data_IF_218165672090
#
_entry.id   IF_218165672090
#
_cell.length_a   1.000
_cell.length_b   1.000
_cell.length_c   1.000
_cell.angle_alpha   90.00
_cell.angle_beta   90.00
_cell.angle_gamma   90.00
#
_symmetry.space_group_name_H-M   'P 1'
#
loop_
_entity.id
_entity.type
_entity.pdbx_description
1 polymer ?
2 non-polymer ?
3 non-polymer ?
4 water ?
#
# COMPACT_ATOMS: atom_id res chain seq x y z
N UNK A 1 -9.05 12.95 -10.18
CA UNK A 1 -7.53 12.94 -9.89
C UNK A 1 -7.07 11.57 -9.39
N UNK A 2 -7.82 10.95 -8.50
CA UNK A 2 -7.41 9.64 -7.93
C UNK A 2 -8.09 8.55 -8.73
N UNK A 3 -8.88 8.87 -9.76
CA UNK A 3 -9.98 7.95 -10.13
C UNK A 3 -9.41 6.70 -10.83
N UNK A 4 -8.25 6.77 -11.47
CA UNK A 4 -7.76 5.55 -12.14
C UNK A 4 -7.25 4.52 -11.11
N UNK A 5 -7.03 4.94 -9.85
CA UNK A 5 -6.64 4.00 -8.81
C UNK A 5 -7.82 3.23 -8.21
N UNK A 6 -9.03 3.70 -8.43
CA UNK A 6 -10.18 3.16 -7.71
C UNK A 6 -10.54 1.78 -8.25
N UNK A 7 -10.97 0.91 -7.35
CA UNK A 7 -11.46 -0.41 -7.70
C UNK A 7 -10.84 -1.47 -6.83
N UNK A 8 -11.02 -2.72 -7.30
CA UNK A 8 -10.54 -3.92 -6.62
C UNK A 8 -9.35 -4.47 -7.39
N UNK A 9 -8.27 -4.76 -6.67
CA UNK A 9 -6.99 -5.11 -7.24
C UNK A 9 -6.46 -6.37 -6.57
N UNK A 10 -5.79 -7.24 -7.32
CA UNK A 10 -5.30 -8.54 -6.85
C UNK A 10 -3.79 -8.56 -7.01
N UNK A 11 -3.03 -9.05 -6.02
CA UNK A 11 -1.57 -9.14 -6.15
C UNK A 11 -1.22 -10.24 -7.17
N UNK A 12 -0.33 -9.89 -8.05
CA UNK A 12 0.08 -10.92 -8.99
C UNK A 12 1.61 -11.00 -9.12
N UNK A 13 2.41 -10.01 -8.66
CA UNK A 13 3.89 -10.12 -8.67
C UNK A 13 4.41 -9.44 -7.41
N UNK A 14 5.45 -10.02 -6.77
CA UNK A 14 6.07 -9.36 -5.61
C UNK A 14 7.59 -9.59 -5.66
N UNK A 15 8.31 -8.48 -5.48
CA UNK A 15 9.78 -8.48 -5.43
C UNK A 15 10.26 -7.81 -4.16
N UNK A 16 11.08 -8.53 -3.40
CA UNK A 16 11.78 -7.98 -2.24
C UNK A 16 10.84 -7.66 -1.06
N UNK A 17 9.66 -8.28 -0.98
CA UNK A 17 8.80 -8.02 0.17
C UNK A 17 9.43 -8.54 1.46
N UNK A 18 10.14 -9.69 1.40
CA UNK A 18 10.81 -10.15 2.61
C UNK A 18 11.83 -9.12 3.09
N UNK A 19 12.60 -8.53 2.19
CA UNK A 19 13.56 -7.52 2.60
C UNK A 19 12.86 -6.36 3.32
N UNK A 20 11.75 -5.91 2.75
CA UNK A 20 11.00 -4.79 3.33
C UNK A 20 10.46 -5.16 4.73
N UNK A 21 9.82 -6.32 4.83
CA UNK A 21 9.31 -6.75 6.12
C UNK A 21 10.42 -6.91 7.16
N UNK A 22 11.54 -7.50 6.73
CA UNK A 22 12.64 -7.70 7.68
C UNK A 22 13.17 -6.35 8.17
N UNK A 23 13.25 -5.36 7.28
CA UNK A 23 13.72 -4.03 7.66
C UNK A 23 12.80 -3.41 8.72
N UNK A 24 11.50 -3.68 8.63
CA UNK A 24 10.51 -3.22 9.60
C UNK A 24 10.50 -4.07 10.89
N UNK A 25 11.28 -5.15 10.97
CA UNK A 25 11.31 -5.97 12.18
C UNK A 25 10.25 -7.04 12.26
N UNK A 26 9.61 -7.36 11.15
CA UNK A 26 8.61 -8.43 11.15
C UNK A 26 9.33 -9.78 11.36
N UNK A 27 8.80 -10.61 12.25
CA UNK A 27 9.41 -11.88 12.58
C UNK A 27 9.35 -12.90 11.49
N UNK A 28 10.12 -14.02 11.61
CA UNK A 28 10.33 -14.91 10.46
C UNK A 28 9.08 -15.62 10.08
N UNK A 29 8.36 -15.99 11.10
CA UNK A 29 7.19 -16.84 10.83
C UNK A 29 6.12 -16.02 10.13
N UNK A 30 5.99 -14.76 10.52
CA UNK A 30 5.04 -13.86 9.87
C UNK A 30 5.50 -13.57 8.44
N UNK A 31 6.78 -13.33 8.23
CA UNK A 31 7.27 -13.10 6.88
C UNK A 31 6.99 -14.29 6.01
N UNK A 32 7.27 -15.40 6.57
CA UNK A 32 6.95 -16.63 5.84
C UNK A 32 5.47 -16.67 5.31
N UNK A 33 4.39 -16.46 6.14
CA UNK A 33 2.97 -16.40 5.72
C UNK A 33 2.78 -15.30 4.69
N UNK A 34 3.33 -14.13 4.97
CA UNK A 34 3.18 -13.00 4.07
C UNK A 34 3.75 -13.26 2.69
N UNK A 35 4.82 -14.02 2.60
CA UNK A 35 5.47 -14.31 1.32
C UNK A 35 4.61 -15.19 0.42
N UNK A 36 3.60 -15.86 0.98
CA UNK A 36 2.72 -16.75 0.23
C UNK A 36 1.31 -16.18 0.13
N UNK A 37 1.07 -15.00 0.64
CA UNK A 37 -0.25 -14.36 0.63
C UNK A 37 -0.39 -13.47 -0.61
N UNK A 38 -1.58 -13.45 -1.19
CA UNK A 38 -1.89 -12.55 -2.32
C UNK A 38 -3.07 -11.68 -1.91
N UNK A 39 -2.81 -10.52 -1.33
CA UNK A 39 -3.92 -9.70 -0.88
C UNK A 39 -4.75 -9.15 -2.04
N UNK A 40 -5.97 -8.75 -1.64
CA UNK A 40 -6.85 -7.95 -2.45
C UNK A 40 -6.86 -6.54 -1.85
N UNK A 41 -6.62 -5.53 -2.70
CA UNK A 41 -6.65 -4.13 -2.27
C UNK A 41 -7.86 -3.46 -2.94
N UNK A 42 -8.70 -2.82 -2.12
CA UNK A 42 -9.90 -2.15 -2.62
C UNK A 42 -9.74 -0.68 -2.29
N UNK A 43 -9.84 0.17 -3.31
CA UNK A 43 -9.69 1.61 -3.12
C UNK A 43 -10.99 2.24 -3.59
N UNK A 44 -11.69 2.97 -2.69
CA UNK A 44 -12.98 3.59 -2.99
C UNK A 44 -12.91 5.05 -2.54
N UNK A 45 -13.75 5.86 -3.17
CA UNK A 45 -13.85 7.27 -2.86
C UNK A 45 -15.31 7.61 -2.56
N UNK A 46 -15.50 8.53 -1.61
CA UNK A 46 -16.82 9.12 -1.34
C UNK A 46 -16.53 10.60 -1.07
N UNK A 47 -16.76 11.44 -2.08
CA UNK A 47 -16.33 12.82 -1.97
C UNK A 47 -14.83 12.85 -1.78
N UNK A 48 -14.34 13.62 -0.83
CA UNK A 48 -12.88 13.75 -0.66
C UNK A 48 -12.37 12.68 0.29
N UNK A 49 -13.17 11.72 0.70
CA UNK A 49 -12.66 10.67 1.59
C UNK A 49 -12.36 9.42 0.77
N UNK A 50 -11.12 8.96 0.86
CA UNK A 50 -10.71 7.68 0.28
C UNK A 50 -10.69 6.62 1.38
N UNK A 51 -11.09 5.40 1.01
CA UNK A 51 -10.97 4.25 1.89
C UNK A 51 -10.18 3.17 1.14
N UNK A 52 -9.15 2.67 1.80
CA UNK A 52 -8.24 1.68 1.21
C UNK A 52 -8.27 0.46 2.13
N UNK A 53 -8.81 -0.63 1.58
CA UNK A 53 -8.93 -1.92 2.27
C UNK A 53 -7.85 -2.85 1.72
N UNK A 54 -7.22 -3.61 2.60
CA UNK A 54 -6.30 -4.66 2.17
C UNK A 54 -6.74 -5.94 2.87
N UNK A 55 -7.11 -6.95 2.08
CA UNK A 55 -7.73 -8.15 2.59
C UNK A 55 -6.85 -9.37 2.29
N UNK A 56 -6.71 -10.24 3.30
CA UNK A 56 -6.06 -11.52 3.09
C UNK A 56 -6.54 -12.47 4.17
N UNK A 57 -6.05 -13.73 3.69
CA UNK A 57 -6.28 -14.92 4.48
C UNK A 57 -5.60 -14.80 5.81
N UNK A 58 -4.60 -13.95 5.97
CA UNK A 58 -3.92 -13.87 7.30
C UNK A 58 -4.18 -12.61 8.16
N UNK A 59 -4.61 -11.50 7.64
CA UNK A 59 -4.64 -10.13 8.16
C UNK A 59 -5.40 -9.26 7.18
N UNK A 60 -6.27 -8.43 7.74
CA UNK A 60 -6.99 -7.41 6.99
C UNK A 60 -6.64 -6.04 7.59
N UNK A 61 -6.63 -5.02 6.75
CA UNK A 61 -6.54 -3.64 7.22
C UNK A 61 -7.54 -2.77 6.46
N UNK A 62 -7.86 -1.62 7.06
CA UNK A 62 -8.66 -0.61 6.39
C UNK A 62 -8.26 0.75 6.94
N UNK A 63 -8.07 1.71 6.05
CA UNK A 63 -7.83 3.10 6.41
C UNK A 63 -8.77 3.99 5.60
N UNK A 64 -9.18 5.10 6.22
CA UNK A 64 -9.86 6.17 5.52
C UNK A 64 -9.12 7.49 5.75
N UNK A 65 -9.05 8.32 4.71
CA UNK A 65 -8.27 9.52 4.79
C UNK A 65 -8.74 10.51 3.72
N UNK A 66 -8.41 11.78 3.95
CA UNK A 66 -8.49 12.81 2.94
C UNK A 66 -7.09 13.05 2.41
N UNK A 67 -6.91 13.23 1.09
CA UNK A 67 -5.61 13.55 0.58
C UNK A 67 -5.08 14.82 1.24
N UNK A 68 -3.81 14.77 1.63
CA UNK A 68 -3.16 15.95 2.17
C UNK A 68 -3.47 16.28 3.60
N UNK A 69 -4.15 15.38 4.31
CA UNK A 69 -4.50 15.60 5.71
C UNK A 69 -3.97 14.43 6.54
N UNK A 70 -3.15 14.73 7.54
CA UNK A 70 -2.55 13.67 8.36
C UNK A 70 -3.63 12.86 9.08
N UNK A 71 -3.34 11.58 9.27
CA UNK A 71 -4.23 10.69 10.01
C UNK A 71 -3.37 9.71 10.81
N UNK A 72 -3.93 9.24 11.93
CA UNK A 72 -3.34 8.16 12.68
C UNK A 72 -3.64 6.83 11.99
N UNK A 73 -2.67 5.91 12.03
CA UNK A 73 -2.82 4.60 11.39
C UNK A 73 -2.12 3.57 12.27
N UNK A 74 -2.72 2.37 12.30
CA UNK A 74 -2.10 1.20 12.92
C UNK A 74 -1.90 0.18 11.81
N UNK A 75 -0.66 -0.08 11.45
CA UNK A 75 -0.36 -0.85 10.25
C UNK A 75 -0.61 -2.35 10.47
N UNK A 76 -0.48 -3.11 9.37
CA UNK A 76 -0.73 -4.55 9.42
C UNK A 76 0.20 -5.26 10.41
N UNK A 77 1.42 -4.73 10.56
CA UNK A 77 2.43 -5.22 11.47
C UNK A 77 2.41 -4.47 12.81
N UNK A 78 1.34 -3.75 13.10
CA UNK A 78 1.06 -3.16 14.42
C UNK A 78 1.96 -1.97 14.78
N UNK A 79 2.49 -1.27 13.77
CA UNK A 79 3.12 0.02 14.06
C UNK A 79 2.04 1.09 14.17
N UNK A 80 2.18 1.97 15.16
CA UNK A 80 1.30 3.12 15.32
C UNK A 80 2.02 4.33 14.72
N UNK A 81 1.50 4.80 13.59
CA UNK A 81 2.21 5.76 12.75
C UNK A 81 1.33 6.99 12.51
N UNK A 82 2.00 8.06 12.09
CA UNK A 82 1.36 9.27 11.62
C UNK A 82 1.50 9.26 10.09
N UNK A 83 0.39 9.34 9.38
CA UNK A 83 0.36 9.10 7.95
C UNK A 83 -0.21 10.28 7.18
N UNK A 84 0.22 10.38 5.93
CA UNK A 84 -0.40 11.33 4.99
C UNK A 84 -0.30 10.70 3.60
N UNK A 85 -1.34 10.91 2.80
CA UNK A 85 -1.38 10.42 1.43
C UNK A 85 -1.62 11.62 0.52
N UNK A 86 -0.89 11.70 -0.56
CA UNK A 86 -0.97 12.81 -1.51
C UNK A 86 -0.74 12.27 -2.91
N UNK A 87 -1.07 13.06 -3.90
CA UNK A 87 -0.74 12.77 -5.30
C UNK A 87 0.53 13.55 -5.68
N UNK A 88 1.49 12.88 -6.31
CA UNK A 88 2.78 13.48 -6.67
C UNK A 88 3.12 12.89 -8.02
N UNK A 89 3.09 13.74 -9.02
CA UNK A 89 3.45 13.20 -10.31
C UNK A 89 2.50 12.14 -10.79
N UNK A 90 1.24 12.23 -10.38
CA UNK A 90 0.22 11.23 -10.74
C UNK A 90 0.28 9.95 -9.91
N UNK A 91 1.21 9.88 -8.98
CA UNK A 91 1.38 8.72 -8.12
C UNK A 91 0.71 9.01 -6.79
N UNK A 92 0.12 7.96 -6.25
CA UNK A 92 -0.52 8.07 -4.95
C UNK A 92 0.56 7.73 -3.91
N UNK A 93 1.04 8.72 -3.12
CA UNK A 93 2.18 8.59 -2.21
C UNK A 93 1.69 8.58 -0.75
N UNK A 94 1.86 7.46 -0.06
CA UNK A 94 1.48 7.29 1.35
C UNK A 94 2.77 7.28 2.20
N UNK A 95 3.00 8.30 3.09
CA UNK A 95 4.16 8.43 3.97
C UNK A 95 3.71 8.12 5.39
N UNK A 96 4.43 7.21 6.04
CA UNK A 96 4.21 6.85 7.44
C UNK A 96 5.43 7.25 8.26
N UNK A 97 5.17 7.85 9.42
CA UNK A 97 6.22 8.32 10.34
C UNK A 97 5.97 7.75 11.73
N UNK A 98 7.02 7.23 12.36
CA UNK A 98 6.92 6.74 13.74
C UNK A 98 8.33 6.61 14.29
N UNK A 99 8.52 6.98 15.55
CA UNK A 99 9.83 6.79 16.21
C UNK A 99 10.96 7.44 15.39
N UNK A 100 10.71 8.53 14.71
CA UNK A 100 11.70 9.19 13.89
C UNK A 100 12.04 8.48 12.58
N UNK A 101 11.42 7.33 12.32
CA UNK A 101 11.55 6.56 11.08
C UNK A 101 10.48 6.97 10.09
N UNK A 102 10.69 6.59 8.84
CA UNK A 102 9.70 6.78 7.82
C UNK A 102 9.67 5.57 6.91
N UNK A 103 8.53 5.35 6.29
CA UNK A 103 8.44 4.45 5.15
C UNK A 103 7.46 5.06 4.16
N UNK A 104 7.70 4.83 2.88
CA UNK A 104 6.81 5.29 1.83
C UNK A 104 6.21 4.08 1.07
N UNK A 105 4.94 4.26 0.72
CA UNK A 105 4.17 3.30 -0.06
C UNK A 105 3.68 4.12 -1.27
N UNK A 106 4.27 3.89 -2.43
CA UNK A 106 4.00 4.69 -3.62
C UNK A 106 3.26 3.82 -4.62
N UNK A 107 2.11 4.30 -5.11
CA UNK A 107 1.33 3.57 -6.09
C UNK A 107 1.29 4.36 -7.39
N UNK A 108 1.63 3.67 -8.47
CA UNK A 108 1.76 4.26 -9.81
C UNK A 108 1.00 3.32 -10.76
N UNK A 109 0.31 3.85 -11.78
CA UNK A 109 -0.37 3.03 -12.78
C UNK A 109 0.53 2.92 -14.00
N UNK A 110 0.86 1.72 -14.42
CA UNK A 110 1.70 1.48 -15.59
C UNK A 110 1.00 0.42 -16.43
N UNK A 111 0.60 0.82 -17.64
CA UNK A 111 -0.07 -0.11 -18.56
C UNK A 111 -1.23 -0.80 -17.86
N UNK A 112 -2.00 -0.05 -17.10
CA UNK A 112 -3.23 -0.56 -16.45
C UNK A 112 -3.01 -1.38 -15.21
N UNK A 113 -1.75 -1.61 -14.83
CA UNK A 113 -1.41 -2.33 -13.60
C UNK A 113 -1.02 -1.32 -12.55
N UNK A 114 -1.33 -1.68 -11.32
CA UNK A 114 -1.01 -0.82 -10.15
C UNK A 114 0.29 -1.35 -9.55
N UNK A 115 1.30 -0.50 -9.58
CA UNK A 115 2.63 -0.85 -9.07
C UNK A 115 2.80 -0.12 -7.74
N UNK A 116 3.01 -0.92 -6.69
CA UNK A 116 3.21 -0.45 -5.32
C UNK A 116 4.70 -0.61 -4.99
N UNK A 117 5.35 0.50 -4.69
CA UNK A 117 6.76 0.49 -4.30
C UNK A 117 6.84 0.86 -2.83
N UNK A 118 7.41 -0.03 -2.03
CA UNK A 118 7.53 0.13 -0.58
C UNK A 118 9.00 0.33 -0.25
N UNK A 119 9.34 1.42 0.45
CA UNK A 119 10.74 1.70 0.79
C UNK A 119 10.84 1.92 2.29
N UNK A 120 11.77 1.23 2.94
CA UNK A 120 12.10 1.47 4.35
C UNK A 120 13.60 1.17 4.48
N UNK A 121 14.34 2.07 5.12
CA UNK A 121 15.78 1.89 5.19
C UNK A 121 16.33 1.86 3.78
N UNK A 122 17.10 0.84 3.45
CA UNK A 122 17.58 0.66 2.10
C UNK A 122 16.72 -0.30 1.29
N UNK A 123 15.75 -0.95 1.93
CA UNK A 123 14.94 -2.00 1.27
C UNK A 123 13.90 -1.34 0.37
N UNK A 124 13.81 -1.88 -0.85
CA UNK A 124 12.85 -1.39 -1.86
C UNK A 124 12.13 -2.63 -2.43
N UNK A 125 10.83 -2.67 -2.16
CA UNK A 125 9.96 -3.76 -2.62
C UNK A 125 9.02 -3.23 -3.69
N UNK A 126 8.79 -4.04 -4.73
CA UNK A 126 7.86 -3.69 -5.79
C UNK A 126 6.81 -4.78 -5.90
N UNK A 127 5.54 -4.39 -5.75
CA UNK A 127 4.45 -5.33 -5.86
C UNK A 127 3.51 -4.84 -6.94
N UNK A 128 3.04 -5.80 -7.72
CA UNK A 128 2.18 -5.49 -8.84
C UNK A 128 0.80 -6.06 -8.62
N UNK A 129 -0.21 -5.21 -8.81
CA UNK A 129 -1.60 -5.56 -8.67
C UNK A 129 -2.31 -5.39 -10.01
N UNK A 130 -3.25 -6.29 -10.26
CA UNK A 130 -4.06 -6.33 -11.47
C UNK A 130 -5.52 -6.07 -11.08
N UNK A 131 -6.22 -5.31 -11.92
CA UNK A 131 -7.64 -5.06 -11.69
C UNK A 131 -8.42 -6.37 -11.73
N UNK A 132 -9.36 -6.43 -10.79
CA UNK A 132 -10.65 -7.13 -10.95
C UNK A 132 -11.79 -6.35 -11.64
N UNK A 133 -12.52 -7.07 -12.45
CA UNK A 133 -13.71 -6.56 -13.12
C UNK A 133 -14.84 -6.41 -12.15
#
# INVERSE_FOLDING_TARGET
>A
MVDAFLGTWKLVDSKNFDDYMKSLGVGFATRQVASMTKPTTIIEKNGDILTLKTHSTFKNTEISFKLGVEFDETTADDRKVKSIVTLDGGKLVHLQKWDGQETTLVRELIDGKLILTLTHGTAVCTRTYEKEA
#
